data_IF_975817329908
#
_entry.id   IF_975817329908
#
_cell.length_a   1.000
_cell.length_b   1.000
_cell.length_c   1.000
_cell.angle_alpha   90.00
_cell.angle_beta   90.00
_cell.angle_gamma   90.00
#
_symmetry.space_group_name_H-M   'P 1'
#
loop_
_entity.id
_entity.type
_entity.pdbx_description
1 polymer ?
#
# COMPACT_ATOMS: atom_id res chain seq x y z
N UNK A 1 -46.10 7.92 5.25
CA UNK A 1 -44.64 8.05 5.52
C UNK A 1 -44.10 7.07 5.31
N UNK A 2 -42.97 6.80 4.17
CA UNK A 2 -42.44 5.62 3.80
C UNK A 2 -41.40 4.92 5.34
N UNK A 3 -40.96 4.27 5.57
CA UNK A 3 -39.95 3.61 6.76
C UNK A 3 -38.81 3.67 5.72
N UNK A 4 -37.93 4.69 5.36
CA UNK A 4 -36.56 4.06 4.98
C UNK A 4 -35.73 3.73 5.99
N UNK A 5 -35.41 2.42 5.25
CA UNK A 5 -34.63 1.68 5.63
C UNK A 5 -32.74 2.25 5.73
N UNK A 6 -32.72 3.32 6.39
CA UNK A 6 -30.98 3.70 6.45
C UNK A 6 -30.77 2.47 7.24
N UNK A 7 -29.78 1.53 6.33
CA UNK A 7 -28.81 0.64 6.67
C UNK A 7 -27.58 1.81 7.56
N UNK A 8 -27.31 1.52 8.98
CA UNK A 8 -26.09 1.98 9.44
C UNK A 8 -24.86 2.20 8.30
N UNK A 9 -24.24 2.62 8.30
CA UNK A 9 -23.11 2.79 7.33
C UNK A 9 -21.71 2.37 7.66
N UNK A 10 -21.89 0.81 6.82
CA UNK A 10 -20.65 -0.16 7.66
C UNK A 10 -18.99 0.62 6.94
N UNK A 11 -18.13 0.67 7.63
CA UNK A 11 -17.10 1.11 7.46
C UNK A 11 -15.63 0.63 7.06
N UNK A 12 -15.46 0.19 6.08
CA UNK A 12 -14.34 -0.79 5.36
C UNK A 12 -13.05 0.12 5.30
N UNK A 13 -12.13 -0.89 6.54
CA UNK A 13 -10.89 -0.34 6.11
C UNK A 13 -9.45 -1.36 5.15
N UNK A 14 -9.66 -0.86 3.97
CA UNK A 14 -8.40 -1.06 2.86
C UNK A 14 -7.27 -0.98 3.50
N UNK A 15 -6.26 -1.77 3.54
CA UNK A 15 -4.55 -2.30 3.38
C UNK A 15 -4.50 -2.00 1.71
N UNK A 16 -3.43 -0.93 1.30
CA UNK A 16 -2.90 -1.16 -0.19
C UNK A 16 -1.58 -1.09 -0.24
N UNK A 17 -1.05 -2.45 -0.54
CA UNK A 17 0.25 -2.55 -1.41
C UNK A 17 1.00 -2.20 -2.24
N UNK A 18 1.63 -1.56 -2.75
CA UNK A 18 1.93 -1.40 -3.91
C UNK A 18 3.79 -2.08 -4.09
N UNK A 19 3.74 -2.43 -5.01
CA UNK A 19 5.49 -3.28 -4.83
C UNK A 19 5.51 -2.60 -6.47
N UNK A 20 6.57 -1.88 -6.96
CA UNK A 20 7.09 -1.52 -8.10
C UNK A 20 8.58 -2.16 -8.31
N UNK A 21 8.89 -2.55 -9.15
CA UNK A 21 9.98 -3.51 -9.50
C UNK A 21 10.52 -2.88 -10.77
N UNK A 22 11.68 -1.99 -10.37
CA UNK A 22 12.47 -1.50 -11.84
C UNK A 22 13.42 -1.74 -12.24
N UNK A 23 13.83 -3.34 -11.99
CA UNK A 23 14.33 -4.63 -12.34
C UNK A 23 15.73 -4.54 -11.89
N UNK A 24 16.82 -5.40 -12.30
CA UNK A 24 17.84 -5.56 -11.93
C UNK A 24 18.90 -4.15 -12.19
N UNK A 25 19.39 -3.92 -10.97
CA UNK A 25 20.66 -2.67 -11.43
C UNK A 25 22.05 -3.88 -11.03
N UNK A 26 22.90 -3.75 -12.19
CA UNK A 26 24.11 -3.68 -11.66
C UNK A 26 24.74 -3.23 -11.09
N UNK A 27 24.58 -3.13 -9.69
CA UNK A 27 25.81 -2.59 -8.60
C UNK A 27 27.13 -2.81 -8.53
N UNK A 28 27.91 -2.42 -9.65
CA UNK A 28 29.35 -2.49 -9.18
C UNK A 28 29.50 -2.16 -7.70
N UNK A 29 29.85 -3.03 -7.03
CA UNK A 29 30.33 -3.27 -5.49
C UNK A 29 32.09 -3.09 -5.66
N UNK A 30 32.47 -1.78 -5.07
CA UNK A 30 34.00 -1.36 -4.91
C UNK A 30 34.06 -2.23 -3.76
N UNK A 31 34.43 -3.27 -3.62
CA UNK A 31 35.33 -4.19 -2.40
C UNK A 31 36.66 -3.69 -2.43
N UNK A 32 37.36 -2.99 -1.45
CA UNK A 32 38.63 -2.65 -1.11
C UNK A 32 39.67 -4.14 -1.51
N UNK A 33 40.35 -3.64 -2.81
CA UNK A 33 41.07 -5.04 -3.37
C UNK A 33 41.99 -5.45 -1.82
N UNK A 34 41.80 -7.09 -1.82
CA UNK A 34 42.46 -8.27 -1.54
C UNK A 34 41.83 -9.59 -2.40
N UNK A 35 40.86 -9.56 -2.30
CA UNK A 35 40.44 -10.96 -3.46
C UNK A 35 39.34 -10.66 -5.09
N UNK A 36 40.27 -11.41 -5.88
CA UNK A 36 39.03 -11.14 -6.54
C UNK A 36 38.02 -12.04 -6.62
N UNK A 37 36.87 -11.54 -6.45
CA UNK A 37 35.77 -11.93 -6.58
C UNK A 37 34.79 -11.01 -7.16
N UNK A 38 34.92 -11.03 -8.65
CA UNK A 38 33.61 -10.46 -9.09
C UNK A 38 32.72 -11.13 -8.80
N UNK A 39 31.84 -10.91 -7.92
CA UNK A 39 30.51 -11.65 -7.22
C UNK A 39 29.33 -10.12 -8.07
N UNK A 40 28.97 -11.06 -9.22
CA UNK A 40 27.87 -9.97 -9.64
C UNK A 40 26.38 -10.58 -8.85
N UNK A 41 26.34 -9.33 -7.92
CA UNK A 41 25.27 -9.59 -7.11
C UNK A 41 23.96 -8.93 -7.63
N UNK A 42 23.09 -9.84 -8.26
CA UNK A 42 21.67 -8.95 -8.78
C UNK A 42 20.89 -9.05 -7.67
N UNK A 43 21.12 -7.20 -7.39
CA UNK A 43 20.01 -6.82 -6.79
C UNK A 43 18.63 -6.65 -7.80
N UNK A 44 17.88 -6.45 -7.20
CA UNK A 44 16.52 -6.53 -7.35
C UNK A 44 16.27 -5.34 -6.64
N UNK A 45 15.28 -4.15 -7.44
CA UNK A 45 15.09 -2.67 -6.79
C UNK A 45 13.83 -2.44 -6.90
N UNK A 46 13.43 -2.61 -6.23
CA UNK A 46 12.12 -2.66 -5.63
C UNK A 46 11.72 -0.96 -4.87
N UNK A 47 10.39 -0.68 -4.98
CA UNK A 47 9.93 0.43 -4.16
C UNK A 47 8.58 -0.06 -3.53
N UNK A 48 8.33 0.63 -2.76
CA UNK A 48 6.85 -0.85 -1.55
C UNK A 48 6.72 1.09 -1.34
N UNK A 49 4.97 1.23 -1.63
CA UNK A 49 4.11 2.37 -1.37
C UNK A 49 3.16 1.58 -0.56
N UNK A 50 2.87 1.67 0.50
CA UNK A 50 1.36 1.37 1.47
C UNK A 50 0.75 2.40 1.92
N UNK A 51 -0.62 2.28 1.72
CA UNK A 51 -1.46 3.30 2.34
C UNK A 51 -3.03 2.34 2.89
N UNK A 52 -3.47 3.32 3.31
CA UNK A 52 -5.00 2.84 3.72
C UNK A 52 -5.95 3.80 3.11
N UNK A 53 -6.99 3.15 3.30
CA UNK A 53 -8.57 3.47 2.28
C UNK A 53 -9.64 3.31 2.79
N UNK A 54 -10.60 4.36 3.44
CA UNK A 54 -11.49 3.91 3.95
C UNK A 54 -12.73 4.03 3.03
N UNK A 55 -13.20 2.78 3.10
CA UNK A 55 -14.83 3.00 2.23
C UNK A 55 -16.23 3.06 3.28
N UNK A 56 -16.83 3.88 2.84
CA UNK A 56 -18.23 3.49 3.61
C UNK A 56 -18.85 2.64 2.56
N UNK A 57 -19.77 1.90 2.81
CA UNK A 57 -20.52 0.87 2.23
C UNK A 57 -21.95 1.48 2.72
N UNK A 58 -22.61 1.58 1.51
CA UNK A 58 -24.05 2.11 1.30
C UNK A 58 -24.87 1.52 0.35
N UNK A 59 -24.67 -0.09 0.21
CA UNK A 59 -25.14 -0.78 -0.57
C UNK A 59 -25.88 -1.69 0.06
N UNK A 60 -26.79 -2.09 -0.42
CA UNK A 60 -27.53 -3.65 0.26
C UNK A 60 -27.06 -4.57 -0.72
N UNK A 61 -26.27 -4.86 -1.67
CA UNK A 61 -25.46 -5.95 -1.62
C UNK A 61 -24.81 -6.40 -0.40
N UNK A 62 -24.68 -7.86 -0.37
CA UNK A 62 -24.11 -8.44 0.51
C UNK A 62 -22.61 -7.97 1.07
N UNK A 63 -22.02 -8.01 2.14
CA UNK A 63 -20.79 -7.63 3.04
C UNK A 63 -19.94 -7.90 1.88
N UNK A 64 -19.67 -9.58 1.78
CA UNK A 64 -18.89 -9.86 1.00
C UNK A 64 -18.30 -9.44 -0.20
N UNK A 65 -19.56 -9.35 -1.02
CA UNK A 65 -19.95 -8.74 -2.80
C UNK A 65 -19.76 -7.23 -2.37
N UNK A 66 -19.68 -6.77 -1.65
CA UNK A 66 -19.38 -5.23 -1.39
C UNK A 66 -17.53 -4.96 -1.11
N UNK A 67 -16.89 -6.07 -0.22
CA UNK A 67 -15.83 -5.91 -0.47
C UNK A 67 -14.95 -6.57 -1.41
N UNK A 68 -15.68 -7.39 -1.51
CA UNK A 68 -14.97 -8.08 -3.56
C UNK A 68 -14.94 -6.51 -4.64
N UNK A 69 -15.98 -6.32 -4.49
CA UNK A 69 -16.27 -5.05 -5.72
C UNK A 69 -15.20 -3.89 -4.94
N UNK A 70 -15.39 -3.92 -3.83
CA UNK A 70 -14.51 -1.96 -3.66
C UNK A 70 -12.75 -2.84 -3.23
N UNK A 71 -12.36 -4.06 -3.10
CA UNK A 71 -11.22 -4.49 -3.42
C UNK A 71 -10.45 -4.39 -4.59
N UNK A 72 -11.18 -4.76 -5.97
CA UNK A 72 -11.00 -4.76 -7.23
C UNK A 72 -11.15 -2.90 -7.74
N UNK A 73 -11.65 -2.36 -7.17
CA UNK A 73 -11.50 -0.78 -7.30
C UNK A 73 -10.43 -0.04 -7.48
N UNK A 74 -10.16 -0.59 -6.05
CA UNK A 74 -8.41 -0.32 -5.35
C UNK A 74 -7.73 -0.66 -6.39
N UNK A 75 -7.85 -1.90 -6.36
CA UNK A 75 -6.57 -2.54 -7.23
C UNK A 75 -6.44 -1.59 -8.48
N UNK A 76 -7.77 -2.14 -9.61
CA UNK A 76 -7.84 -1.04 -10.72
C UNK A 76 -7.33 0.53 -10.88
N UNK A 77 -7.96 0.96 -9.80
CA UNK A 77 -7.25 2.53 -9.01
C UNK A 77 -5.59 2.47 -9.45
N UNK A 78 -4.82 1.43 -8.22
CA UNK A 78 -3.65 1.06 -8.05
C UNK A 78 -2.63 0.99 -9.21
N UNK A 79 -3.40 0.29 -10.28
CA UNK A 79 -2.98 -0.02 -11.39
C UNK A 79 -2.81 0.85 -12.68
N UNK A 80 -3.33 1.97 -12.45
CA UNK A 80 -3.92 2.73 -13.01
C UNK A 80 -3.21 4.17 -12.79
N UNK A 81 -2.37 4.10 -11.19
CA UNK A 81 -1.84 5.32 -10.58
C UNK A 81 -0.36 4.56 -10.90
N UNK A 82 0.03 3.86 -10.61
CA UNK A 82 1.22 3.12 -10.71
C UNK A 82 1.96 2.26 -12.12
N UNK A 83 2.40 3.07 -12.97
CA UNK A 83 2.47 2.43 -14.28
C UNK A 83 3.48 1.32 -14.13
N UNK A 84 4.06 0.40 -14.94
CA UNK A 84 5.02 -0.62 -15.09
C UNK A 84 4.96 -1.76 -14.78
N UNK A 85 5.48 -2.99 -14.43
CA UNK A 85 5.79 -4.21 -13.69
C UNK A 85 5.76 -3.44 -11.99
N UNK A 86 4.25 -3.93 -11.60
CA UNK A 86 4.06 -3.62 -10.29
C UNK A 86 2.90 -5.08 -9.52
N UNK A 87 3.09 -5.19 -8.36
CA UNK A 87 2.22 -6.19 -7.67
C UNK A 87 1.44 -5.08 -6.63
N UNK A 88 0.20 -5.51 -6.90
CA UNK A 88 -0.65 -5.14 -6.12
C UNK A 88 -1.14 -5.90 -4.59
N UNK A 89 -0.82 -5.58 -3.99
CA UNK A 89 -1.96 -6.39 -2.55
C UNK A 89 -2.98 -5.50 -1.57
N UNK A 90 -4.43 -5.50 -1.99
CA UNK A 90 -5.32 -5.08 -1.41
C UNK A 90 -5.84 -6.27 0.17
N UNK A 91 -5.71 -5.90 1.54
CA UNK A 91 -6.28 -6.72 1.99
C UNK A 91 -7.35 -5.61 3.10
N UNK A 92 -8.67 -6.69 3.57
CA UNK A 92 -9.69 -5.72 4.65
C UNK A 92 -8.56 -5.79 6.19
N UNK A 93 -8.35 -4.61 6.36
CA UNK A 93 -7.84 -4.23 7.52
C UNK A 93 -9.11 -3.86 8.77
N UNK A 94 -8.48 -3.71 9.96
CA UNK A 94 -9.44 -3.04 10.86
C UNK A 94 -9.06 -2.37 11.74
N UNK A 95 -9.68 -1.18 12.16
CA UNK A 95 -10.05 0.46 13.11
C UNK A 95 -8.35 -0.05 13.16
N UNK A 96 -7.87 -0.55 14.02
CA UNK A 96 -6.56 -0.77 15.01
C UNK A 96 -5.32 -0.92 13.69
N UNK A 97 -5.64 -1.30 12.62
CA UNK A 97 -4.40 -1.74 11.78
C UNK A 97 -4.12 -0.03 11.13
N UNK A 98 -5.75 0.63 10.26
CA UNK A 98 -5.64 2.06 10.65
C UNK A 98 -4.88 2.95 11.29
N UNK A 99 -5.77 2.80 12.41
CA UNK A 99 -4.93 3.85 13.91
C UNK A 99 -3.23 3.78 13.45
N UNK A 100 -2.25 2.66 13.90
CA UNK A 100 -1.39 2.44 13.89
C UNK A 100 -0.30 2.73 12.73
N UNK A 101 -1.13 2.85 11.47
CA UNK A 101 -0.56 3.50 10.19
C UNK A 101 -0.40 5.36 10.40
N UNK A 102 -1.44 5.55 10.81
CA UNK A 102 -1.74 7.40 11.05
C UNK A 102 -1.02 7.17 12.11
N UNK A 103 -0.33 6.71 12.98
CA UNK A 103 0.51 6.92 14.43
C UNK A 103 1.85 6.77 13.26
N UNK A 104 2.31 5.98 12.69
CA UNK A 104 3.78 5.84 12.17
C UNK A 104 3.45 7.48 10.92
N UNK A 105 2.54 7.50 10.36
CA UNK A 105 2.59 8.89 9.61
C UNK A 105 3.12 10.21 10.01
N UNK A 106 1.87 10.67 11.37
CA UNK A 106 2.48 11.65 12.03
C UNK A 106 4.09 11.52 12.61
N UNK A 107 4.84 10.33 13.20
CA UNK A 107 6.04 9.99 13.49
C UNK A 107 7.33 10.25 12.57
N UNK A 108 6.74 10.23 11.15
CA UNK A 108 7.48 10.41 10.10
C UNK A 108 7.66 11.85 9.62
N UNK A 109 6.31 12.25 10.09
CA UNK A 109 6.28 13.87 9.43
C UNK A 109 6.93 14.51 10.79
N UNK A 110 7.05 14.17 11.57
CA UNK A 110 7.95 14.87 13.27
C UNK A 110 9.93 14.67 12.72
N UNK A 111 9.93 13.75 12.26
CA UNK A 111 11.22 13.36 12.00
C UNK A 111 11.69 14.47 10.77
N UNK A 112 10.58 13.97 9.89
CA UNK A 112 11.35 15.08 8.48
C UNK A 112 11.56 16.58 8.93
N UNK A 113 10.12 16.99 9.60
CA UNK A 113 10.91 18.67 10.42
C UNK A 113 11.86 18.82 11.24
N UNK A 114 12.51 17.65 12.20
CA UNK A 114 13.07 18.19 13.26
C UNK A 114 15.40 17.62 11.96
N UNK A 115 14.60 17.52 11.23
CA UNK A 115 15.90 17.27 9.94
C UNK A 115 16.53 18.75 8.99
N UNK A 116 14.79 19.48 9.12
CA UNK A 116 14.97 20.47 8.43
C UNK A 116 15.30 21.74 9.09
N UNK A 117 15.61 21.44 10.65
CA UNK A 117 15.81 22.96 11.19
C UNK A 117 17.46 22.52 11.39
#
# INVERSE_FOLDING_TARGET
MGLFNFLEPEIFYFYIRVTRYFGVARAPLHVPLNEIHDAEVIGKYSETIERYEIVERHSRLSKQHSIELYRKQLEDAAIKEFSGNISVLTCLSDQSGYMHYCEKAIELEALVESRCK
#
